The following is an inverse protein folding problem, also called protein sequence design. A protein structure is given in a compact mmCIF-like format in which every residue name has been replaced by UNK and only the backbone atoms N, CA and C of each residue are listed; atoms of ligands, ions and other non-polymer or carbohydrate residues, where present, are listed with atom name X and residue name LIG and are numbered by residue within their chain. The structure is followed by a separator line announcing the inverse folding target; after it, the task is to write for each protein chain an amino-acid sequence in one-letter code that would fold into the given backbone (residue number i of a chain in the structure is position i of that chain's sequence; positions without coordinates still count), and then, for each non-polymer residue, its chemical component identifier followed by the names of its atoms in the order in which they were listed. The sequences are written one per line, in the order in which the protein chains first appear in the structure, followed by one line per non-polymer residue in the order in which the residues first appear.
data_IF_086383723013
#
_entry.id   IF_086383723013
#
_cell.length_a   1.000
_cell.length_b   1.000
_cell.length_c   1.000
_cell.angle_alpha   90.00
_cell.angle_beta   90.00
_cell.angle_gamma   90.00
#
_symmetry.space_group_name_H-M   'P 1'
#
loop_
_entity.id
_entity.type
_entity.pdbx_description
1 polymer ?
#
# COMPACT_ATOMS: atom_id res chain seq x y z
N UNK A 1 -19.68 -72.69 2.75
CA UNK A 1 -18.02 -72.65 3.02
C UNK A 1 -18.03 -71.14 2.98
N UNK A 2 -17.75 -70.64 4.02
CA UNK A 2 -17.41 -69.01 4.00
C UNK A 2 -15.75 -68.74 3.07
N UNK A 3 -15.70 -68.06 2.12
CA UNK A 3 -14.48 -67.46 1.57
C UNK A 3 -13.92 -66.18 2.30
N UNK A 4 -13.55 -66.40 3.23
CA UNK A 4 -12.42 -65.12 3.71
C UNK A 4 -11.45 -64.35 2.93
N UNK A 5 -11.98 -63.87 1.72
CA UNK A 5 -10.86 -63.07 0.76
C UNK A 5 -10.17 -61.98 1.48
N UNK A 6 -8.69 -62.07 1.92
CA UNK A 6 -7.47 -61.08 2.58
C UNK A 6 -7.81 -60.11 1.47
N UNK A 7 -7.81 -58.86 1.93
CA UNK A 7 -7.62 -57.39 1.71
C UNK A 7 -6.17 -57.42 1.80
N UNK A 8 -5.46 -57.76 0.35
CA UNK A 8 -3.94 -57.24 0.18
C UNK A 8 -3.64 -56.32 0.50
N UNK A 9 -3.52 -55.69 2.04
CA UNK A 9 -2.77 -54.57 1.72
C UNK A 9 -1.43 -54.23 1.36
N UNK A 10 -1.65 -53.77 -0.16
CA UNK A 10 -0.63 -53.16 -0.98
C UNK A 10 0.05 -51.76 -0.22
N UNK A 11 1.15 -51.98 0.44
CA UNK A 11 2.24 -51.30 1.02
C UNK A 11 2.16 -50.10 0.16
N UNK A 12 1.71 -49.22 0.19
CA UNK A 12 2.12 -47.88 -0.78
C UNK A 12 3.65 -47.37 0.11
N UNK A 13 4.78 -47.65 -0.77
CA UNK A 13 6.01 -47.23 -0.06
C UNK A 13 5.57 -45.63 -0.34
N UNK A 14 5.33 -44.84 0.93
CA UNK A 14 5.27 -43.59 0.84
C UNK A 14 6.14 -42.82 0.32
N UNK A 15 7.36 -42.85 0.48
CA UNK A 15 8.72 -42.34 -0.24
C UNK A 15 8.69 -42.30 -1.44
N UNK A 16 7.46 -43.47 -2.34
CA UNK A 16 7.05 -42.87 -3.77
C UNK A 16 5.98 -41.91 -4.03
N UNK A 17 5.20 -41.75 -3.23
CA UNK A 17 4.07 -40.99 -3.17
C UNK A 17 4.90 -39.74 -2.72
N UNK A 18 6.01 -39.75 -1.64
CA UNK A 18 6.75 -37.72 -1.26
C UNK A 18 7.58 -37.59 -2.71
N UNK A 19 7.81 -38.80 -3.36
CA UNK A 19 8.91 -38.16 -4.56
C UNK A 19 8.25 -37.19 -5.73
N UNK A 20 7.17 -38.14 -5.74
CA UNK A 20 5.98 -37.31 -6.95
C UNK A 20 5.26 -36.04 -6.27
N UNK A 21 5.40 -35.84 -4.73
CA UNK A 21 5.13 -34.88 -4.27
C UNK A 21 6.18 -34.09 -4.54
N UNK A 22 7.31 -34.40 -4.20
CA UNK A 22 8.67 -33.34 -4.34
C UNK A 22 9.30 -32.79 -5.53
N UNK A 23 8.15 -33.58 -6.57
CA UNK A 23 8.81 -33.35 -8.19
C UNK A 23 7.31 -32.34 -8.60
N UNK A 24 6.60 -31.98 -7.59
CA UNK A 24 5.30 -30.83 -7.94
C UNK A 24 5.89 -29.84 -6.76
N UNK A 25 7.32 -29.19 -6.94
CA UNK A 25 7.62 -28.13 -6.49
C UNK A 25 7.48 -27.05 -7.61
N UNK A 26 6.19 -25.98 -6.77
CA UNK A 26 5.12 -25.50 -8.10
C UNK A 26 6.16 -25.15 -9.13
N UNK A 27 5.97 -25.88 -10.09
CA UNK A 27 6.52 -25.22 -12.00
C UNK A 27 5.28 -23.63 -11.89
N UNK A 28 5.38 -22.72 -12.03
CA UNK A 28 4.99 -21.52 -12.26
C UNK A 28 4.03 -22.08 -14.18
N UNK A 29 2.86 -20.69 -13.33
CA UNK A 29 2.31 -21.51 -15.18
C UNK A 29 2.70 -20.61 -16.29
N UNK A 30 3.98 -19.84 -15.67
CA UNK A 30 4.79 -19.31 -16.58
C UNK A 30 5.61 -20.10 -17.12
N UNK A 31 6.54 -21.12 -16.80
CA UNK A 31 7.25 -22.16 -17.07
C UNK A 31 6.24 -23.16 -17.82
N UNK A 32 5.20 -23.28 -17.97
CA UNK A 32 4.58 -24.41 -18.42
C UNK A 32 3.86 -23.87 -20.33
N UNK A 33 4.23 -22.33 -20.52
CA UNK A 33 3.92 -22.13 -21.27
C UNK A 33 4.84 -22.26 -22.33
N UNK A 34 4.20 -21.95 -24.01
CA UNK A 34 5.02 -21.85 -24.87
C UNK A 34 6.21 -20.72 -24.88
N UNK A 35 7.40 -20.97 -25.57
CA UNK A 35 8.57 -19.76 -25.45
C UNK A 35 7.67 -18.51 -26.23
N UNK A 36 7.68 -18.95 -27.29
CA UNK A 36 6.60 -17.30 -28.30
C UNK A 36 5.79 -16.97 -27.36
N UNK A 37 4.63 -17.36 -26.13
CA UNK A 37 4.14 -17.08 -25.76
C UNK A 37 4.54 -16.29 -24.48
N UNK A 38 5.67 -16.47 -24.08
CA UNK A 38 6.42 -16.25 -22.79
C UNK A 38 7.10 -14.88 -23.30
N UNK A 39 7.81 -14.71 -24.61
CA UNK A 39 8.31 -13.81 -25.42
C UNK A 39 7.35 -12.54 -25.44
N UNK A 40 5.93 -13.10 -25.79
CA UNK A 40 5.19 -12.14 -26.21
C UNK A 40 4.68 -11.19 -24.48
N UNK A 41 4.85 -12.31 -23.66
CA UNK A 41 3.93 -11.81 -22.28
C UNK A 41 5.63 -10.78 -21.78
N UNK A 42 6.58 -11.15 -21.97
CA UNK A 42 7.75 -10.29 -21.33
C UNK A 42 7.90 -9.31 -22.58
N UNK A 43 7.86 -9.02 -23.40
CA UNK A 43 7.18 -7.45 -24.39
C UNK A 43 6.29 -7.04 -24.13
N UNK A 44 5.21 -7.26 -23.52
CA UNK A 44 4.28 -6.72 -23.36
C UNK A 44 4.49 -6.07 -21.33
N UNK A 45 5.18 -6.53 -21.36
CA UNK A 45 5.46 -6.29 -19.61
C UNK A 45 6.58 -5.08 -19.70
N UNK A 46 7.48 -5.29 -20.83
CA UNK A 46 8.74 -4.08 -21.11
C UNK A 46 7.76 -2.84 -21.50
N UNK A 47 6.58 -3.36 -22.87
CA UNK A 47 6.27 -2.00 -22.83
C UNK A 47 5.16 -1.37 -21.81
N UNK A 48 4.25 -1.83 -20.91
CA UNK A 48 3.73 -1.63 -20.18
C UNK A 48 4.63 -1.09 -18.78
N UNK A 49 5.68 -1.35 -18.87
CA UNK A 49 6.59 -0.43 -17.79
C UNK A 49 7.21 0.45 -17.87
N UNK A 50 7.49 0.83 -19.63
CA UNK A 50 8.05 1.88 -20.24
C UNK A 50 6.80 3.21 -20.20
N UNK A 51 5.59 2.89 -20.57
CA UNK A 51 5.15 3.59 -20.37
C UNK A 51 4.58 3.89 -18.78
N UNK A 52 4.43 3.42 -18.08
CA UNK A 52 4.29 3.58 -16.51
C UNK A 52 5.60 4.39 -15.88
N UNK A 53 6.30 4.25 -16.78
CA UNK A 53 7.51 5.26 -16.28
C UNK A 53 7.10 6.35 -16.69
N UNK A 54 7.05 6.61 -18.54
CA UNK A 54 6.42 7.90 -18.79
C UNK A 54 5.26 8.83 -18.61
N UNK A 55 3.96 7.91 -17.83
CA UNK A 55 3.19 8.48 -16.74
C UNK A 55 3.54 8.78 -15.84
N UNK A 56 4.67 8.42 -14.85
CA UNK A 56 5.24 8.94 -13.73
C UNK A 56 6.35 10.18 -14.28
N UNK A 57 6.75 10.12 -14.89
CA UNK A 57 7.55 10.81 -15.35
C UNK A 57 6.56 12.93 -15.65
N UNK A 58 5.37 12.55 -16.09
CA UNK A 58 4.43 13.65 -16.46
C UNK A 58 3.75 13.91 -15.38
N UNK A 59 3.60 12.92 -13.88
CA UNK A 59 2.86 12.97 -13.33
C UNK A 59 4.32 13.76 -12.64
N UNK A 60 5.13 13.85 -11.95
CA UNK A 60 6.02 14.63 -11.36
C UNK A 60 6.00 16.21 -12.24
N UNK A 61 6.19 16.22 -13.37
CA UNK A 61 6.18 17.37 -13.82
C UNK A 61 4.86 18.51 -13.54
N UNK A 62 3.73 17.48 -13.52
CA UNK A 62 2.60 18.41 -13.18
C UNK A 62 2.44 18.26 -11.67
N UNK A 63 2.93 17.25 -10.88
CA UNK A 63 3.02 17.99 -9.34
C UNK A 63 4.26 18.96 -9.14
N UNK A 64 5.33 18.96 -9.99
CA UNK A 64 5.98 20.42 -10.21
C UNK A 64 5.31 21.39 -9.99
N UNK A 65 4.57 21.59 -11.16
CA UNK A 65 3.98 23.00 -11.55
C UNK A 65 2.89 22.94 -10.71
N UNK A 66 2.22 22.17 -10.00
CA UNK A 66 0.93 22.65 -8.96
C UNK A 66 1.65 22.89 -7.69
N UNK A 67 3.21 22.74 -7.24
CA UNK A 67 3.99 23.35 -6.05
C UNK A 67 4.41 24.32 -6.23
N UNK A 68 4.66 25.13 -7.76
CA UNK A 68 5.28 26.22 -8.08
C UNK A 68 3.45 27.53 -7.86
N UNK A 69 2.81 27.11 -8.12
CA UNK A 69 1.53 27.45 -7.98
C UNK A 69 0.86 27.79 -6.40
N UNK A 70 1.24 26.19 -6.07
CA UNK A 70 0.46 26.28 -4.12
C UNK A 70 1.73 27.04 -3.61
N UNK A 71 2.84 27.58 -4.04
CA UNK A 71 4.07 28.49 -3.89
C UNK A 71 3.25 29.65 -3.13
N UNK A 72 3.26 29.95 -4.59
CA UNK A 72 2.36 31.66 -4.94
C UNK A 72 1.55 31.83 -4.18
N UNK A 73 0.43 30.93 -3.83
CA UNK A 73 -0.92 31.13 -3.03
C UNK A 73 -0.63 31.15 -1.75
N UNK A 74 0.39 30.63 -1.27
CA UNK A 74 0.47 30.15 0.15
C UNK A 74 2.17 30.09 0.56
N UNK A 75 2.73 31.19 0.70
CA UNK A 75 3.67 31.78 1.08
C UNK A 75 4.32 30.63 2.36
N UNK A 76 3.34 30.76 3.32
CA UNK A 76 3.52 30.02 4.40
C UNK A 76 3.98 28.67 4.37
N UNK A 77 3.51 27.94 3.37
CA UNK A 77 3.73 26.24 3.12
C UNK A 77 5.30 26.45 2.21
N UNK A 78 5.81 27.27 1.59
CA UNK A 78 7.10 27.63 1.09
C UNK A 78 8.22 27.10 1.66
N UNK A 79 8.01 27.87 2.70
CA UNK A 79 9.00 27.71 3.95
C UNK A 79 8.92 26.05 4.62
N UNK A 80 8.27 25.07 4.59
CA UNK A 80 8.06 23.82 5.18
C UNK A 80 9.15 22.95 4.45
N UNK A 81 9.54 21.87 5.05
CA UNK A 81 10.40 20.68 5.06
C UNK A 81 9.37 19.92 3.91
N UNK A 82 9.80 19.03 2.65
CA UNK A 82 9.09 18.95 1.78
C UNK A 82 8.03 17.83 2.51
N UNK A 83 8.23 17.03 3.29
CA UNK A 83 7.21 16.17 3.75
C UNK A 83 6.22 16.65 4.74
N UNK A 84 6.12 17.97 5.48
CA UNK A 84 5.23 18.40 6.00
C UNK A 84 4.59 19.27 5.33
N UNK A 85 5.12 19.86 4.30
CA UNK A 85 4.55 20.85 3.14
C UNK A 85 4.10 19.63 2.63
N UNK A 86 3.79 18.25 1.76
CA UNK A 86 3.00 17.62 1.60
C UNK A 86 1.58 17.16 2.69
N UNK A 87 2.08 17.15 3.87
CA UNK A 87 0.91 16.62 4.59
C UNK A 87 0.06 17.97 4.97
N UNK A 88 0.68 19.02 4.67
CA UNK A 88 0.06 20.52 4.87
C UNK A 88 -0.81 20.40 3.72
N UNK A 89 -0.26 20.08 2.11
CA UNK A 89 -1.10 20.27 1.39
C UNK A 89 -2.51 19.40 1.22
N UNK A 90 -2.30 18.34 1.90
CA UNK A 90 -3.70 17.35 1.90
C UNK A 90 -4.71 17.45 2.67
N UNK A 91 -4.11 17.94 4.36
CA UNK A 91 -4.85 18.57 4.97
C UNK A 91 -5.59 19.81 4.60
N UNK A 92 -5.15 20.57 4.07
CA UNK A 92 -5.50 21.86 3.34
C UNK A 92 -6.76 22.10 2.25
N UNK A 93 -6.81 20.21 1.79
CA UNK A 93 -8.15 19.92 0.95
C UNK A 93 -9.06 19.56 1.61
N UNK A 94 -9.12 19.04 2.54
CA UNK A 94 -10.41 18.89 4.34
C UNK A 94 -11.15 19.97 4.30
N UNK A 95 -12.52 20.27 4.21
CA UNK A 95 -13.08 21.09 4.51
C UNK A 95 -12.61 21.19 6.19
N UNK A 96 -13.28 22.26 6.71
CA UNK A 96 -13.30 22.40 8.50
C UNK A 96 -14.21 21.85 9.03
N UNK A 97 -14.02 21.35 10.15
CA UNK A 97 -14.46 20.30 10.65
C UNK A 97 -14.61 19.01 10.33
N UNK A 98 -13.84 18.76 8.81
CA UNK A 98 -13.67 17.23 8.28
C UNK A 98 -12.90 16.31 9.22
N UNK A 99 -13.07 15.33 9.28
CA UNK A 99 -12.03 14.40 10.18
C UNK A 99 -11.14 13.22 8.97
N UNK A 100 -9.98 13.31 9.06
CA UNK A 100 -9.62 12.42 8.08
C UNK A 100 -8.50 11.56 9.15
N UNK A 101 -8.38 9.85 9.14
CA UNK A 101 -7.86 9.03 9.88
C UNK A 101 -6.52 9.25 9.43
N UNK A 102 -4.84 8.97 10.72
CA UNK A 102 -3.87 8.94 10.24
C UNK A 102 -3.54 7.63 9.12
N UNK A 103 -4.26 6.74 9.00
CA UNK A 103 -3.81 5.55 8.27
C UNK A 103 -3.98 6.53 6.70
N UNK A 104 -5.29 6.89 6.33
CA UNK A 104 -5.93 7.56 5.21
C UNK A 104 -4.72 8.66 4.96
N UNK A 105 -4.66 9.70 5.58
CA UNK A 105 -3.67 10.19 5.14
C UNK A 105 -1.98 9.96 5.32
N UNK A 106 -1.43 8.84 5.89
CA UNK A 106 -0.51 8.39 5.62
C UNK A 106 -0.35 7.42 4.07
N UNK A 107 -1.43 6.94 3.95
CA UNK A 107 -2.03 6.00 2.39
C UNK A 107 -1.53 7.24 0.95
N UNK A 108 -2.37 8.20 1.73
CA UNK A 108 -2.21 9.29 0.27
C UNK A 108 -1.04 10.28 0.43
N UNK A 109 -0.44 10.70 1.63
CA UNK A 109 0.94 11.06 1.07
C UNK A 109 1.88 10.36 0.75
N UNK A 110 2.00 8.99 0.93
CA UNK A 110 2.85 7.80 0.82
C UNK A 110 4.02 7.99 1.67
N UNK A 111 3.57 8.18 3.43
CA UNK A 111 4.23 8.02 4.21
C UNK A 111 4.02 6.99 5.70
N UNK A 112 5.28 7.01 6.33
CA UNK A 112 4.51 6.43 7.69
C UNK A 112 3.52 6.91 8.59
N UNK A 113 2.50 6.20 9.60
CA UNK A 113 2.12 6.76 10.38
C UNK A 113 3.20 7.76 11.31
N UNK A 114 3.82 7.48 11.55
CA UNK A 114 4.70 7.90 12.55
C UNK A 114 5.13 9.28 12.31
N UNK A 115 5.44 9.12 11.15
CA UNK A 115 6.70 10.41 10.49
C UNK A 115 5.01 11.23 9.73
N UNK A 116 4.19 10.72 9.58
CA UNK A 116 3.00 12.00 9.43
C UNK A 116 2.45 12.38 10.86
N UNK A 117 2.47 11.44 11.84
CA UNK A 117 2.27 12.51 12.90
C UNK A 117 2.86 13.31 13.48
N UNK A 118 4.31 12.94 13.41
CA UNK A 118 5.14 14.08 14.02
C UNK A 118 5.36 15.34 12.58
N UNK A 119 4.90 15.21 11.12
CA UNK A 119 4.61 16.32 10.42
C UNK A 119 3.03 17.07 10.75
N UNK A 120 2.26 16.55 11.37
CA UNK A 120 1.26 17.11 11.48
C UNK A 120 0.46 17.73 13.41
N UNK A 121 2.24 17.26 14.11
CA UNK A 121 2.53 18.11 15.41
C UNK A 121 3.30 19.35 15.00
N UNK A 122 4.55 19.63 13.73
CA UNK A 122 5.23 20.55 13.84
C UNK A 122 4.62 21.20 12.87
N UNK A 123 3.48 21.00 12.31
CA UNK A 123 2.42 21.99 11.80
C UNK A 123 1.38 22.70 12.73
N UNK A 124 0.97 22.08 13.79
CA UNK A 124 0.87 22.59 14.83
C UNK A 124 1.36 23.62 15.78
N UNK A 125 2.55 22.97 15.78
CA UNK A 125 3.71 23.93 16.62
C UNK A 125 3.65 24.86 15.47
N UNK A 126 3.86 25.23 14.10
CA UNK A 126 4.22 26.55 13.11
C UNK A 126 2.62 27.04 13.18
N UNK A 127 1.78 27.08 13.86
CA UNK A 127 0.47 27.69 14.14
C UNK A 127 -0.57 27.17 13.17
N UNK A 128 -0.55 25.94 12.16
CA UNK A 128 -1.54 25.91 11.72
C UNK A 128 -3.13 25.43 12.24
N UNK A 129 -4.09 25.52 11.69
CA UNK A 129 -4.89 24.99 12.54
C UNK A 129 -5.75 23.54 12.32
N UNK A 130 -5.01 23.15 13.20
CA UNK A 130 -5.02 21.76 13.05
C UNK A 130 -5.65 20.96 14.25
N UNK A 131 -6.15 20.13 14.65
CA UNK A 131 -6.49 19.16 15.60
C UNK A 131 -6.11 17.52 15.82
N UNK A 132 -5.28 17.35 16.56
CA UNK A 132 -5.14 15.81 17.25
C UNK A 132 -6.22 15.46 17.30
N UNK A 133 -7.18 14.58 17.19
CA UNK A 133 -8.20 13.74 17.76
C UNK A 133 -7.83 12.46 18.02
N UNK A 134 -7.91 11.57 19.58
CA UNK A 134 -7.73 9.71 19.51
C UNK A 134 -9.33 9.75 19.76
N UNK A 135 -9.48 8.44 19.10
CA UNK A 135 -11.40 8.23 19.85
C UNK A 135 -10.48 6.52 20.12
N UNK A 136 -11.14 5.99 20.81
CA UNK A 136 -11.25 4.74 21.49
C UNK A 136 -12.44 3.99 21.43
N UNK A 137 -12.66 2.98 20.64
CA UNK A 137 -13.77 2.50 20.57
C UNK A 137 -14.00 0.85 21.10
N UNK A 138 -14.31 0.60 22.35
CA UNK A 138 -15.02 -0.78 22.80
C UNK A 138 -15.78 -1.29 21.86
N UNK A 139 -15.26 -2.92 21.49
CA UNK A 139 -15.99 -3.70 21.11
C UNK A 139 -15.79 -4.75 21.59
N UNK A 140 -16.37 -5.37 22.91
CA UNK A 140 -16.72 -6.65 23.63
C UNK A 140 -15.33 -5.99 25.00
N UNK A 141 -14.58 -6.89 25.06
CA UNK A 141 -13.35 -6.80 25.59
C UNK A 141 -11.81 -6.27 24.55
N UNK A 142 -12.13 -5.93 23.43
CA UNK A 142 -11.00 -5.22 22.52
C UNK A 142 -11.27 -3.70 22.34
N UNK A 143 -10.32 -3.18 23.28
CA UNK A 143 -10.48 -1.32 22.65
C UNK A 143 -9.59 -1.52 21.51
N UNK A 144 -9.70 -0.53 20.48
CA UNK A 144 -9.10 -0.28 19.28
C UNK A 144 -9.20 1.23 19.51
N UNK A 145 -7.73 1.92 19.41
CA UNK A 145 -7.35 3.37 19.70
C UNK A 145 -7.43 3.73 17.70
N UNK A 146 -7.89 5.09 17.78
CA UNK A 146 -7.79 5.19 16.33
C UNK A 146 -7.63 7.29 16.36
N UNK A 147 -6.45 6.96 15.39
CA UNK A 147 -6.06 8.67 15.59
C UNK A 147 -7.05 9.62 13.88
N UNK A 148 -6.91 10.84 14.28
CA UNK A 148 -7.63 11.50 13.48
C UNK A 148 -7.15 12.58 13.99
N UNK A 149 -6.98 13.42 12.09
CA UNK A 149 -6.57 14.99 12.27
C UNK A 149 -8.19 15.68 11.61
N UNK A 150 -7.81 17.14 12.22
CA UNK A 150 -8.95 18.07 11.89
C UNK A 150 -8.99 19.07 11.89
N UNK A 151 -9.18 19.30 10.77
CA UNK A 151 -8.73 21.35 10.26
C UNK A 151 -10.05 22.54 11.11
N UNK A 152 -9.69 23.13 11.80
CA UNK A 152 -10.13 23.85 12.10
C UNK A 152 -10.79 25.50 11.72
#
# INVERSE_FOLDING_TARGET
MQDKGRYGSTKIELDKVVDVLEDKKEKSYFDLMEEEKKEKINENIKEISTKLDIVLKKLDGVISRLDALLIGEKPEHAKLEPDIKKVALELELLSIGEKISIEKLAERVGMSKERVNEAVKKLIEKGFKYQIIEEERKVGFISKKKTYIVKL
#
